data_IF_782644978513
#
_entry.id   IF_782644978513
#
_cell.length_a   1.000
_cell.length_b   1.000
_cell.length_c   1.000
_cell.angle_alpha   90.00
_cell.angle_beta   90.00
_cell.angle_gamma   90.00
#
_symmetry.space_group_name_H-M   'P 1'
#
loop_
_entity.id
_entity.type
_entity.pdbx_description
1 polymer ?
#
# COMPACT_ATOMS: atom_id res chain seq x y z
N UNK A 1 5.49 6.39 -9.23
CA UNK A 1 5.36 4.99 -8.32
C UNK A 1 3.25 5.18 -8.28
N UNK A 2 2.59 5.99 -7.77
CA UNK A 2 1.46 5.94 -7.94
C UNK A 2 0.48 6.51 -8.96
N UNK A 3 1.36 6.94 -10.16
CA UNK A 3 0.42 7.16 -11.20
C UNK A 3 -0.08 5.76 -11.59
N UNK A 4 0.10 4.24 -10.87
CA UNK A 4 -0.18 2.66 -11.75
C UNK A 4 -1.54 2.44 -10.37
N UNK A 5 -1.88 3.16 -9.76
CA UNK A 5 -3.37 2.81 -8.78
C UNK A 5 -4.60 3.92 -9.91
N UNK A 6 -5.30 2.65 -9.92
CA UNK A 6 -6.50 3.17 -11.18
C UNK A 6 -7.98 3.16 -10.34
N UNK A 7 -8.13 3.79 -9.55
CA UNK A 7 -9.71 3.55 -8.30
C UNK A 7 -10.37 4.39 -9.45
N UNK A 8 -12.23 3.69 -9.77
CA UNK A 8 -13.00 4.09 -10.51
C UNK A 8 -13.96 3.28 -9.22
N UNK A 9 -15.13 4.45 -9.65
CA UNK A 9 -16.22 4.60 -8.42
C UNK A 9 -17.11 3.67 -9.23
N UNK A 10 -17.89 2.29 -9.05
CA UNK A 10 -18.44 1.81 -9.52
C UNK A 10 -19.77 1.49 -9.43
N UNK A 11 -20.13 2.35 -7.69
CA UNK A 11 -21.61 1.81 -7.26
C UNK A 11 -21.65 2.84 -6.30
N UNK A 12 -22.81 3.36 -5.96
CA UNK A 12 -22.73 5.07 -4.99
C UNK A 12 -24.53 4.73 -4.37
N UNK A 13 -24.87 4.14 -2.98
CA UNK A 13 -25.78 4.52 -2.54
C UNK A 13 -25.66 5.37 -1.13
N UNK A 14 -26.54 6.19 -1.55
CA UNK A 14 -26.48 7.50 -0.34
C UNK A 14 -27.12 7.34 0.95
N UNK A 15 -28.10 5.95 0.64
CA UNK A 15 -28.55 5.08 1.86
C UNK A 15 -27.88 4.03 1.65
N UNK A 16 -27.53 3.16 2.67
CA UNK A 16 -26.97 1.53 3.12
C UNK A 16 -27.21 0.92 4.61
N UNK A 17 -27.14 0.30 4.87
CA UNK A 17 -26.57 -0.32 6.01
C UNK A 17 -25.27 -1.64 5.93
N UNK A 18 -24.97 -1.21 7.16
CA UNK A 18 -23.40 -2.77 7.09
C UNK A 18 -23.70 -2.86 8.68
N UNK A 19 -22.73 -3.99 8.77
CA UNK A 19 -22.57 -4.46 10.26
C UNK A 19 -21.13 -3.70 10.67
N UNK A 20 -20.60 -2.92 11.46
CA UNK A 20 -19.74 -2.53 11.76
C UNK A 20 -19.00 -3.70 13.15
N UNK A 21 -17.75 -4.00 12.19
CA UNK A 21 -16.88 -4.75 13.20
C UNK A 21 -16.50 -4.78 14.64
N UNK A 22 -16.14 -3.43 14.82
CA UNK A 22 -15.82 -2.94 15.65
C UNK A 22 -16.25 -2.18 16.86
N UNK A 23 -17.60 -1.77 16.12
CA UNK A 23 -18.80 -1.25 17.16
C UNK A 23 -19.84 -2.44 17.38
N UNK A 24 -20.16 -3.47 16.54
CA UNK A 24 -20.67 -4.71 16.75
C UNK A 24 -22.05 -4.26 16.65
N UNK A 25 -22.37 -3.20 15.63
CA UNK A 25 -23.74 -2.81 15.35
C UNK A 25 -23.86 -2.85 13.91
N UNK A 26 -25.46 -2.80 13.38
CA UNK A 26 -25.83 -2.24 12.38
C UNK A 26 -25.78 -0.51 12.06
N UNK A 27 -24.96 -0.10 10.96
CA UNK A 27 -24.84 1.29 11.36
C UNK A 27 -25.37 1.81 9.50
N UNK A 28 -25.93 3.26 9.32
CA UNK A 28 -26.61 3.10 8.35
C UNK A 28 -25.68 4.71 7.29
N UNK A 29 -25.93 4.89 6.71
CA UNK A 29 -24.85 5.95 5.98
C UNK A 29 -24.87 5.64 4.28
N UNK A 30 -24.17 6.50 4.07
CA UNK A 30 -23.36 6.39 2.29
C UNK A 30 -22.59 5.28 2.29
N UNK A 31 -22.72 4.52 1.01
CA UNK A 31 -22.07 3.19 0.35
C UNK A 31 -21.84 3.32 -0.87
N UNK A 32 -20.10 3.34 -0.78
CA UNK A 32 -19.70 3.21 -2.43
C UNK A 32 -18.29 2.19 -2.33
N UNK A 33 -18.97 1.77 -3.75
CA UNK A 33 -18.23 0.48 -4.12
C UNK A 33 -16.79 0.92 -4.85
N UNK A 34 -15.74 0.59 -5.26
CA UNK A 34 -14.77 1.18 -5.66
C UNK A 34 -14.13 0.00 -6.55
N UNK A 35 -14.05 -0.26 -8.19
CA UNK A 35 -13.05 -0.91 -8.66
C UNK A 35 -11.37 -0.33 -8.30
N UNK A 36 -10.79 -1.26 -7.94
CA UNK A 36 -8.76 -0.65 -8.31
C UNK A 36 -8.40 -1.65 -8.70
N UNK A 37 -7.76 -0.91 -9.85
CA UNK A 37 -6.61 -1.40 -10.60
C UNK A 37 -4.50 -1.18 -10.09
N UNK A 38 -4.47 -1.92 -9.54
CA UNK A 38 -2.79 -1.45 -8.81
C UNK A 38 -2.04 -2.23 -10.01
N UNK A 39 -1.05 -1.66 -10.18
CA UNK A 39 0.40 -2.19 -11.18
C UNK A 39 0.66 -3.66 -9.69
N UNK A 40 1.12 -3.22 -8.77
CA UNK A 40 1.59 -3.64 -8.29
C UNK A 40 1.01 -5.03 -7.24
N UNK A 41 -0.20 -5.49 -6.98
CA UNK A 41 -0.71 -5.79 -6.47
C UNK A 41 -2.03 -6.40 -7.19
N UNK A 42 -2.38 -5.87 -8.24
CA UNK A 42 -3.52 -6.98 -9.21
C UNK A 42 -4.75 -5.51 -9.23
N UNK A 43 -6.25 -6.39 -8.83
CA UNK A 43 -7.18 -5.97 -9.37
C UNK A 43 -8.33 -6.42 -7.94
N UNK A 44 -8.38 -4.61 -7.38
CA UNK A 44 -9.49 -5.25 -5.91
C UNK A 44 -11.17 -4.79 -6.45
N UNK A 45 -11.80 -5.15 -5.47
CA UNK A 45 -12.77 -4.20 -4.92
C UNK A 45 -13.13 -3.93 -3.79
N UNK A 46 -13.22 -2.77 -3.23
CA UNK A 46 -13.40 -1.99 -1.83
C UNK A 46 -14.72 -1.79 -1.52
N UNK A 47 -15.03 -1.48 -0.46
CA UNK A 47 -16.60 -0.90 -0.25
C UNK A 47 -15.88 -0.23 0.77
N UNK A 48 -16.51 1.35 0.33
CA UNK A 48 -16.05 2.34 1.60
C UNK A 48 -17.96 2.84 2.17
N UNK A 49 -17.61 2.57 4.08
CA UNK A 49 -19.17 3.32 4.25
C UNK A 49 -18.78 4.30 5.21
N UNK A 50 -19.41 5.56 5.02
CA UNK A 50 -19.53 6.60 5.26
C UNK A 50 -20.62 6.83 6.58
N UNK A 51 -20.14 7.00 7.86
CA UNK A 51 -20.94 7.18 8.99
C UNK A 51 -20.87 8.87 9.25
N UNK A 52 -21.84 9.22 8.99
CA UNK A 52 -21.54 10.31 9.38
C UNK A 52 -22.08 11.15 10.43
N UNK A 53 -23.12 10.72 11.41
CA UNK A 53 -23.13 10.75 12.47
C UNK A 53 -22.59 10.71 13.84
N UNK A 54 -21.72 9.46 13.44
CA UNK A 54 -20.15 9.89 14.20
C UNK A 54 -18.44 9.72 13.82
N UNK A 55 -19.07 10.66 12.20
CA UNK A 55 -17.91 10.99 11.60
C UNK A 55 -16.83 10.17 11.12
N UNK A 56 -17.39 8.96 10.74
CA UNK A 56 -16.25 7.86 10.70
C UNK A 56 -16.27 6.94 9.14
N UNK A 57 -15.00 6.92 8.76
CA UNK A 57 -15.28 6.15 7.48
C UNK A 57 -14.49 4.52 7.37
N UNK A 58 -14.85 3.53 6.86
CA UNK A 58 -14.64 2.05 6.63
C UNK A 58 -14.40 1.56 5.34
N UNK A 59 -12.95 1.31 5.19
CA UNK A 59 -12.59 0.97 3.72
C UNK A 59 -12.46 -0.62 4.07
N UNK A 60 -13.29 -1.38 3.20
CA UNK A 60 -13.50 -2.70 3.34
C UNK A 60 -12.96 -3.11 2.40
N UNK A 61 -11.85 -4.29 2.29
CA UNK A 61 -12.00 -4.92 0.88
C UNK A 61 -12.50 -6.19 0.84
N UNK A 62 -13.97 -6.31 -0.02
CA UNK A 62 -14.39 -7.13 -0.54
C UNK A 62 -14.03 -8.33 -1.52
N UNK A 63 -13.10 -8.21 -2.71
CA UNK A 63 -12.45 -8.88 -3.24
C UNK A 63 -11.09 -8.97 -3.49
N UNK A 64 -9.89 -9.38 -3.30
CA UNK A 64 -8.68 -9.14 -3.39
C UNK A 64 -7.98 -9.67 -4.43
N UNK A 65 -6.99 -9.52 -5.01
CA UNK A 65 -6.06 -10.37 -6.39
C UNK A 65 -6.08 -11.87 -5.67
N UNK A 66 -5.26 -13.09 -6.58
CA UNK A 66 -5.56 -13.96 -6.07
C UNK A 66 -4.26 -14.03 -5.66
N UNK A 67 -3.71 -15.29 -4.33
CA UNK A 67 -2.58 -15.65 -3.72
C UNK A 67 -2.52 -15.73 -2.43
N UNK A 68 -1.64 -16.24 -1.55
CA UNK A 68 -1.69 -16.48 -0.26
C UNK A 68 -1.60 -15.57 0.65
N UNK A 69 -0.55 -14.24 -0.05
CA UNK A 69 -0.99 -12.93 0.67
C UNK A 69 -1.91 -12.37 0.36
N UNK A 70 -3.11 -11.59 -0.89
CA UNK A 70 -3.38 -11.09 -0.69
C UNK A 70 -5.19 -11.55 -0.67
N UNK A 71 -5.55 -12.88 -0.09
CA UNK A 71 -6.51 -13.92 0.34
C UNK A 71 -6.65 -13.22 1.65
N UNK A 72 -5.65 -13.46 2.31
CA UNK A 72 -5.74 -13.09 3.92
C UNK A 72 -6.10 -11.61 4.09
N UNK A 73 -6.42 -10.95 2.91
CA UNK A 73 -6.25 -9.71 3.52
C UNK A 73 -8.47 -9.39 2.77
N UNK A 74 -9.00 -10.35 2.49
CA UNK A 74 -10.80 -10.20 2.38
C UNK A 74 -11.34 -10.12 2.98
N UNK A 75 -12.22 -9.56 3.08
CA UNK A 75 -12.62 -8.73 4.32
C UNK A 75 -12.41 -8.08 5.33
N UNK A 76 -10.41 -7.29 5.02
CA UNK A 76 -10.19 -6.89 6.00
C UNK A 76 -10.31 -5.11 6.23
N UNK A 77 -10.64 -4.25 7.40
CA UNK A 77 -11.57 -3.42 7.28
C UNK A 77 -10.62 -2.13 7.71
N UNK A 78 -9.83 -1.21 7.13
CA UNK A 78 -9.32 0.04 7.41
C UNK A 78 -10.52 1.16 8.17
N UNK A 79 -10.02 1.98 9.33
CA UNK A 79 -10.94 3.30 9.90
C UNK A 79 -10.45 3.97 10.17
N UNK A 80 -10.89 5.02 9.35
CA UNK A 80 -10.70 6.57 9.40
C UNK A 80 -11.80 7.12 10.35
N UNK A 81 -10.93 8.13 11.15
CA UNK A 81 -12.02 9.05 12.15
C UNK A 81 -11.78 10.25 11.99
N UNK A 82 -12.47 11.30 12.23
CA UNK A 82 -12.42 12.79 12.38
C UNK A 82 -10.98 12.83 13.15
N UNK A 83 -10.74 13.85 12.26
CA UNK A 83 -9.35 14.48 12.59
C UNK A 83 -10.12 15.62 13.69
N UNK A 84 -9.16 16.57 14.62
CA UNK A 84 -9.20 18.15 15.12
C UNK A 84 -9.49 18.92 14.22
N UNK A 85 -7.98 18.20 13.31
CA UNK A 85 -7.64 19.37 12.21
C UNK A 85 -9.08 19.42 11.22
N UNK A 86 -9.57 20.25 10.21
CA UNK A 86 -10.50 20.68 9.83
C UNK A 86 -10.67 19.89 8.43
N UNK A 87 -11.79 18.68 8.28
CA UNK A 87 -12.20 18.21 7.29
C UNK A 87 -11.20 17.13 6.65
N UNK A 88 -10.49 16.77 7.80
CA UNK A 88 -9.34 15.22 7.75
C UNK A 88 -9.72 14.48 8.77
N UNK A 89 -9.41 13.25 8.11
CA UNK A 89 -9.60 11.92 8.71
C UNK A 89 -8.25 11.59 8.99
N UNK A 90 -7.71 10.73 9.83
CA UNK A 90 -6.99 9.82 10.50
C UNK A 90 -6.94 8.30 10.46
N UNK A 91 -6.10 7.33 10.30
CA UNK A 91 -5.49 6.01 10.50
C UNK A 91 -4.62 5.91 11.40
N UNK A 92 -4.24 4.82 12.12
CA UNK A 92 -3.01 4.71 12.56
C UNK A 92 -2.03 3.94 12.14
N UNK A 93 -0.95 4.71 11.46
CA UNK A 93 0.26 3.41 10.59
C UNK A 93 0.48 2.27 10.98
N UNK A 94 -0.05 1.45 9.79
CA UNK A 94 -0.25 -0.09 10.75
C UNK A 94 0.42 -1.17 9.19
N UNK A 95 1.80 -1.19 9.31
CA UNK A 95 2.33 -1.64 8.02
C UNK A 95 2.62 -3.24 8.41
N UNK A 96 1.92 -3.89 7.30
CA UNK A 96 2.01 -5.05 7.02
C UNK A 96 3.49 -5.58 6.41
N UNK A 97 3.70 -6.63 7.80
CA UNK A 97 4.57 -7.89 7.65
C UNK A 97 4.33 -9.26 6.43
N UNK A 98 5.55 -9.50 6.35
CA UNK A 98 4.78 -11.51 5.86
C UNK A 98 6.27 -12.18 6.95
N UNK A 99 5.32 -13.06 7.76
CA UNK A 99 6.46 -14.17 8.65
C UNK A 99 6.73 -15.17 7.79
N UNK A 100 7.76 -15.78 8.30
CA UNK A 100 8.40 -17.22 7.65
C UNK A 100 7.56 -18.38 6.91
N UNK A 101 5.93 -18.29 8.21
CA UNK A 101 5.54 -19.34 7.37
C UNK A 101 4.20 -18.88 6.24
N UNK A 102 4.47 -17.31 5.59
CA UNK A 102 3.48 -16.64 5.06
C UNK A 102 2.25 -16.13 5.86
N UNK A 103 2.24 -15.81 6.61
CA UNK A 103 1.16 -15.37 7.57
C UNK A 103 1.53 -14.05 7.11
N UNK A 104 0.41 -12.81 7.23
CA UNK A 104 0.14 -11.33 6.78
C UNK A 104 0.22 -10.99 8.47
N UNK A 105 1.04 -10.20 9.09
CA UNK A 105 1.23 -9.48 9.96
C UNK A 105 1.20 -8.05 9.88
N UNK A 106 0.52 -7.65 10.82
CA UNK A 106 0.91 -5.99 11.00
C UNK A 106 2.05 -5.34 12.49
N UNK A 107 2.46 -4.41 11.85
CA UNK A 107 3.61 -3.93 13.10
C UNK A 107 2.90 -2.68 12.92
N UNK A 108 2.50 -1.72 14.16
CA UNK A 108 2.34 -0.26 14.32
C UNK A 108 3.53 0.65 13.94
N UNK A 109 3.90 1.84 13.17
CA UNK A 109 4.84 2.57 13.22
C UNK A 109 4.88 2.70 14.58
N UNK A 110 6.28 3.42 15.15
CA UNK A 110 6.36 3.39 16.23
C UNK A 110 7.24 4.95 16.39
N UNK A 111 7.61 5.73 15.34
CA UNK A 111 7.96 6.89 14.84
C UNK A 111 7.93 7.66 13.66
N UNK A 112 7.77 8.65 13.17
CA UNK A 112 7.32 9.30 11.67
C UNK A 112 8.77 8.58 10.97
N UNK A 113 10.01 8.02 11.26
CA UNK A 113 10.76 7.43 10.55
C UNK A 113 10.49 6.55 10.00
N UNK A 114 9.61 5.37 10.95
CA UNK A 114 9.41 4.08 10.29
C UNK A 114 8.49 4.14 9.41
N UNK A 115 8.07 5.54 8.98
CA UNK A 115 6.93 5.77 7.88
C UNK A 115 7.86 5.37 6.39
N UNK A 116 7.08 4.74 5.89
CA UNK A 116 7.80 4.66 4.08
C UNK A 116 7.28 6.18 3.77
N UNK A 117 8.55 6.30 3.03
CA UNK A 117 8.32 7.48 1.96
C UNK A 117 7.50 7.36 1.35
N UNK A 118 7.15 6.96 0.61
CA UNK A 118 6.06 6.82 -0.07
C UNK A 118 4.63 7.55 0.64
N UNK A 119 4.36 7.18 1.65
CA UNK A 119 3.37 7.50 2.64
C UNK A 119 3.41 8.73 3.15
N UNK A 120 5.07 9.22 3.38
CA UNK A 120 5.37 10.52 3.90
C UNK A 120 5.28 11.77 2.99
N UNK A 121 5.74 11.19 1.50
CA UNK A 121 5.79 11.99 0.75
C UNK A 121 4.33 12.55 -0.11
N UNK A 122 3.55 11.76 0.10
CA UNK A 122 1.97 12.01 -0.37
C UNK A 122 1.02 12.23 0.45
N UNK A 123 0.99 11.83 2.21
CA UNK A 123 0.33 12.35 3.39
C UNK A 123 0.77 13.42 4.32
N UNK A 124 0.09 14.08 4.88
CA UNK A 124 0.68 14.35 6.21
C UNK A 124 0.10 13.27 7.20
N UNK A 125 1.83 13.23 7.74
CA UNK A 125 1.89 11.82 8.88
C UNK A 125 2.25 13.16 10.29
N UNK A 126 1.17 12.36 10.99
CA UNK A 126 1.49 12.92 12.45
C UNK A 126 1.45 12.54 13.62
N UNK A 127 1.58 12.71 14.68
CA UNK A 127 1.68 12.23 15.99
C UNK A 127 0.04 11.91 15.94
N UNK A 128 -0.38 11.00 16.86
CA UNK A 128 -2.07 10.79 17.17
C UNK A 128 -2.16 11.84 18.65
N UNK A 129 -1.26 12.87 19.08
CA UNK A 129 -1.80 14.26 19.77
C UNK A 129 -2.24 14.70 19.16
N UNK A 130 -1.29 15.59 18.13
CA UNK A 130 -1.16 16.43 17.56
C UNK A 130 -2.68 16.15 16.33
N UNK A 131 -3.21 14.89 15.57
CA UNK A 131 -4.30 14.42 15.32
C UNK A 131 -5.86 14.82 15.85
N UNK A 132 -5.62 14.46 17.01
CA UNK A 132 -6.75 14.17 17.81
C UNK A 132 -7.04 14.86 18.94
N UNK A 133 -5.58 15.60 19.41
CA UNK A 133 -5.60 16.41 20.71
C UNK A 133 -5.37 15.78 22.21
N UNK A 134 -5.60 14.74 21.82
CA UNK A 134 -6.07 13.60 22.98
C UNK A 134 -4.08 12.87 23.33
N UNK A 135 -3.76 13.23 24.45
CA UNK A 135 -2.32 12.58 24.67
C UNK A 135 -3.31 11.02 25.46
N UNK A 136 -1.99 10.11 24.95
CA UNK A 136 -2.28 8.61 25.36
C UNK A 136 -0.42 8.31 25.52
N UNK A 137 -0.63 6.92 26.35
CA UNK A 137 0.93 6.79 27.07
C UNK A 137 1.64 5.68 25.48
N UNK A 138 0.85 5.69 24.72
CA UNK A 138 1.32 4.89 23.58
C UNK A 138 1.72 6.06 22.20
N UNK A 139 3.11 5.97 21.87
CA UNK A 139 3.28 7.27 20.99
C UNK A 139 3.10 6.63 19.33
N UNK A 140 1.54 6.66 18.83
CA UNK A 140 0.69 6.37 17.80
C UNK A 140 1.28 7.65 16.46
N UNK A 141 1.83 7.01 15.79
CA UNK A 141 1.98 7.90 14.20
C UNK A 141 0.98 7.44 13.27
N UNK A 142 0.08 8.71 12.74
CA UNK A 142 -1.22 8.42 11.84
C UNK A 142 -1.20 9.04 10.81
N UNK A 143 -1.85 8.92 9.66
CA UNK A 143 -2.07 9.45 8.41
C UNK A 143 -3.23 10.28 7.92
N UNK A 144 -3.05 11.27 7.60
CA UNK A 144 -4.03 12.61 7.51
C UNK A 144 -4.54 12.09 6.23
N UNK A 145 -6.12 12.12 5.62
CA UNK A 145 -6.53 12.53 4.27
C UNK A 145 -8.05 12.64 4.62
N UNK A 146 -8.46 13.16 3.22
CA UNK A 146 -9.69 14.04 3.07
C UNK A 146 -10.85 12.88 1.99
N UNK A 147 -9.87 12.26 1.26
CA UNK A 147 -10.81 11.74 -0.04
C UNK A 147 -10.78 10.18 0.54
N UNK A 148 -11.99 9.57 -0.46
CA UNK A 148 -12.01 8.30 -0.37
C UNK A 148 -11.24 7.43 -0.95
N UNK A 149 -10.24 7.90 -2.38
CA UNK A 149 -9.45 7.36 -3.23
C UNK A 149 -8.22 7.31 -2.41
N UNK A 150 -8.39 8.43 -1.10
CA UNK A 150 -6.63 8.67 -0.61
C UNK A 150 -6.83 7.15 0.31
N UNK A 151 -8.02 7.20 1.35
CA UNK A 151 -8.39 6.08 2.15
C UNK A 151 -7.58 4.45 1.46
N UNK A 152 -8.36 4.41 0.24
CA UNK A 152 -8.25 3.39 -0.29
C UNK A 152 -6.71 3.16 -0.49
N UNK A 153 -5.96 4.20 -0.96
CA UNK A 153 -4.54 4.30 -1.16
C UNK A 153 -3.66 4.28 -0.08
N UNK A 154 -3.98 4.34 1.45
CA UNK A 154 -3.42 4.19 2.11
C UNK A 154 -3.81 2.74 2.75
N UNK A 155 -4.81 2.07 2.50
CA UNK A 155 -5.03 0.46 2.56
C UNK A 155 -4.34 -0.49 1.41
N UNK A 156 -3.64 -0.07 0.25
CA UNK A 156 -2.70 -0.57 -0.19
C UNK A 156 -1.34 -0.61 0.01
N UNK A 157 -0.71 0.65 0.62
CA UNK A 157 0.15 1.09 1.06
C UNK A 157 0.44 0.34 2.24
N UNK A 158 -0.54 0.47 3.37
CA UNK A 158 -0.11 -0.22 4.60
C UNK A 158 -0.30 -1.67 4.59
N UNK A 159 -1.15 -2.07 3.98
CA UNK A 159 -1.87 -3.45 4.13
C UNK A 159 -1.24 -4.17 2.73
N UNK A 160 -1.68 -4.23 1.56
CA UNK A 160 -1.96 -4.80 0.62
C UNK A 160 -0.31 -4.89 0.38
N UNK A 161 0.74 -3.98 0.89
CA UNK A 161 2.55 -3.80 0.36
C UNK A 161 3.05 -4.25 1.83
N UNK A 162 3.32 -5.78 1.71
CA UNK A 162 4.33 -5.73 3.26
C UNK A 162 5.75 -5.70 2.79
N UNK A 163 6.21 -5.11 4.01
CA UNK A 163 7.46 -4.89 4.15
C UNK A 163 8.85 -5.97 4.15
N UNK A 164 9.64 -5.68 3.32
CA UNK A 164 10.40 -4.59 2.99
C UNK A 164 10.01 -3.68 1.95
N UNK A 165 9.48 -2.58 2.13
CA UNK A 165 8.56 -2.10 0.90
C UNK A 165 10.06 -1.94 -0.08
N UNK A 166 10.99 -1.09 0.46
CA UNK A 166 12.17 -0.88 -0.48
C UNK A 166 12.91 -2.05 -1.12
N UNK A 167 12.76 -3.13 -0.70
CA UNK A 167 13.93 -4.59 -1.74
C UNK A 167 12.63 -5.05 -2.59
N UNK A 168 11.36 -4.58 -2.25
CA UNK A 168 9.78 -5.20 -3.31
C UNK A 168 10.15 -4.00 -4.39
N UNK A 169 10.52 -2.69 -4.02
CA UNK A 169 10.55 -1.08 -5.00
C UNK A 169 11.42 -1.16 -5.75
N UNK A 170 12.65 -1.49 -5.19
CA UNK A 170 13.85 -1.80 -6.00
C UNK A 170 13.62 -2.61 -7.33
N UNK A 171 13.08 -4.09 -6.47
CA UNK A 171 13.34 -5.25 -7.39
C UNK A 171 12.07 -4.96 -8.68
N UNK A 172 11.30 -4.00 -8.40
CA UNK A 172 9.87 -4.06 -9.31
C UNK A 172 10.68 -2.36 -10.54
N UNK A 173 11.12 -2.04 -9.69
CA UNK A 173 11.75 -0.36 -10.69
C UNK A 173 12.98 -1.07 -11.29
N UNK A 174 13.52 -2.23 -10.83
CA UNK A 174 14.80 -2.84 -11.69
C UNK A 174 14.07 -3.78 -12.96
N UNK A 175 13.16 -4.35 -12.87
CA UNK A 175 12.54 -5.26 -13.74
C UNK A 175 11.56 -3.78 -14.41
N UNK A 176 11.57 -2.77 -14.55
CA UNK A 176 10.94 -1.75 -15.15
C UNK A 176 12.34 -1.77 -16.17
N UNK A 177 13.43 -1.30 -15.78
CA UNK A 177 14.59 -0.96 -16.54
C UNK A 177 14.53 -1.76 -17.36
N UNK A 178 15.27 -3.44 -17.02
CA UNK A 178 15.39 -4.20 -17.53
C UNK A 178 14.29 -4.92 -19.20
N UNK A 179 13.03 -4.22 -18.72
CA UNK A 179 11.96 -4.37 -19.79
C UNK A 179 12.01 -2.75 -20.87
N UNK A 180 12.33 -1.68 -20.37
CA UNK A 180 12.94 -0.79 -21.27
C UNK A 180 13.85 -0.67 -22.02
N UNK A 181 14.75 -1.13 -21.55
CA UNK A 181 16.46 -1.79 -22.09
C UNK A 181 15.70 -2.85 -23.18
N UNK A 182 15.05 -3.80 -23.07
CA UNK A 182 14.99 -4.76 -23.52
C UNK A 182 16.26 -6.04 -23.60
N UNK A 183 17.12 -5.56 -23.46
CA UNK A 183 18.64 -6.20 -23.20
C UNK A 183 19.44 -5.80 -22.59
N UNK A 184 19.96 -5.36 -21.77
CA UNK A 184 21.28 -4.23 -21.26
C UNK A 184 22.46 -5.23 -20.38
N UNK A 185 23.52 -4.59 -20.23
CA UNK A 185 24.68 -5.17 -19.05
C UNK A 185 24.34 -5.41 -17.84
N UNK A 186 24.89 -5.68 -16.95
CA UNK A 186 24.56 -5.72 -15.26
C UNK A 186 25.14 -4.16 -14.71
N UNK A 187 26.19 -3.70 -15.85
CA UNK A 187 26.93 -2.85 -15.89
C UNK A 187 25.82 -1.54 -16.13
N UNK A 188 25.19 -1.51 -16.60
CA UNK A 188 23.86 -0.70 -17.93
C UNK A 188 22.95 -0.34 -16.99
N UNK A 189 22.63 -1.59 -16.12
CA UNK A 189 20.89 -1.47 -15.43
C UNK A 189 21.85 -0.45 -13.79
N UNK A 190 23.07 -1.28 -13.62
CA UNK A 190 23.82 -0.34 -12.39
C UNK A 190 23.87 1.36 -12.38
N UNK A 191 24.10 1.72 -13.71
CA UNK A 191 24.18 3.45 -13.80
C UNK A 191 22.61 3.68 -13.41
N UNK A 192 21.71 2.85 -14.68
CA UNK A 192 20.64 3.66 -14.66
C UNK A 192 19.81 2.93 -13.18
N UNK A 193 20.21 2.12 -12.77
CA UNK A 193 19.59 2.41 -11.56
C UNK A 193 19.73 3.30 -10.72
N UNK A 194 20.77 3.46 -10.69
CA UNK A 194 21.47 4.35 -9.52
C UNK A 194 20.94 5.94 -9.73
N UNK A 195 20.96 6.06 -11.45
CA UNK A 195 20.53 7.32 -12.04
C UNK A 195 19.38 7.80 -11.66
N UNK A 196 18.04 6.87 -12.06
CA UNK A 196 17.01 7.15 -12.08
C UNK A 196 16.00 6.73 -10.80
N UNK A 197 16.65 5.85 -10.34
CA UNK A 197 16.08 5.77 -8.83
C UNK A 197 16.64 5.57 -6.83
N UNK A 198 18.24 6.33 -7.73
CA UNK A 198 19.29 5.77 -6.29
C UNK A 198 19.22 5.02 -5.81
N UNK A 199 19.41 3.49 -6.47
CA UNK A 199 19.52 2.14 -6.28
C UNK A 199 21.22 2.12 -5.78
N UNK A 200 21.60 1.38 -4.66
CA UNK A 200 22.80 1.26 -4.70
C UNK A 200 23.62 -0.26 -5.44
N UNK A 201 25.02 0.09 -6.26
CA UNK A 201 25.35 -0.79 -6.61
C UNK A 201 25.23 -2.61 -5.62
N UNK A 202 25.23 -2.64 -4.50
CA UNK A 202 25.32 -4.23 -3.85
C UNK A 202 23.80 -4.17 -3.81
N UNK A 203 22.55 -3.66 -3.49
CA UNK A 203 21.52 -3.56 -3.96
C UNK A 203 20.84 -4.48 -4.78
N UNK A 204 21.38 -3.55 -6.12
CA UNK A 204 21.40 -3.96 -7.32
C UNK A 204 21.44 -5.52 -7.69
N UNK A 205 22.14 -5.99 -7.20
CA UNK A 205 22.97 -7.36 -7.40
C UNK A 205 21.82 -8.37 -6.95
N UNK A 206 21.78 -7.92 -5.35
CA UNK A 206 20.53 -8.88 -4.77
C UNK A 206 18.90 -9.02 -5.41
N UNK A 207 18.69 -7.84 -5.81
CA UNK A 207 17.35 -7.88 -6.67
C UNK A 207 17.61 -8.57 -7.81
N UNK A 208 18.68 -8.42 -8.89
CA UNK A 208 18.52 -9.11 -9.78
C UNK A 208 18.73 -10.56 -9.51
N UNK A 209 19.26 -10.82 -8.60
CA UNK A 209 19.43 -12.85 -7.82
C UNK A 209 17.92 -13.03 -7.62
N UNK A 210 16.77 -12.07 -7.27
CA UNK A 210 15.90 -12.31 -6.97
C UNK A 210 14.79 -12.49 -7.73
N UNK A 211 15.35 -11.66 -9.16
CA UNK A 211 14.04 -12.05 -9.91
C UNK A 211 14.52 -12.80 -11.05
N UNK A 212 16.03 -13.03 -10.61
CA UNK A 212 16.44 -14.71 -11.60
C UNK A 212 15.77 -16.23 -11.24
N UNK A 213 15.93 -15.62 -9.68
CA UNK A 213 15.05 -16.81 -8.96
C UNK A 213 13.39 -17.04 -9.33
N UNK A 214 12.45 -16.04 -9.17
CA UNK A 214 11.79 -15.88 -9.37
C UNK A 214 11.37 -15.90 -11.64
N UNK A 215 12.35 -15.99 -12.18
CA UNK A 215 11.88 -16.31 -13.39
C UNK A 215 11.25 -15.48 -14.23
N UNK A 216 11.71 -14.14 -13.61
CA UNK A 216 11.45 -12.56 -14.50
C UNK A 216 11.96 -12.38 -15.09
N UNK A 217 13.53 -12.51 -15.33
CA UNK A 217 14.63 -12.59 -15.81
C UNK A 217 15.78 -13.47 -16.34
N UNK A 218 16.27 -13.33 -17.46
CA UNK A 218 17.48 -14.21 -17.86
C UNK A 218 18.52 -13.81 -17.70
N UNK A 219 19.70 -14.52 -17.21
CA UNK A 219 21.09 -14.24 -17.69
C UNK A 219 21.22 -14.75 -19.10
N UNK A 220 21.92 -14.05 -19.79
CA UNK A 220 22.68 -14.45 -21.33
C UNK A 220 23.81 -14.54 -20.95
N UNK A 221 24.51 -14.85 -22.57
CA UNK A 221 25.75 -14.85 -22.63
C UNK A 221 26.46 -13.91 -22.38
N UNK A 222 28.03 -13.78 -21.95
CA UNK A 222 28.67 -12.34 -21.92
C UNK A 222 28.36 -11.54 -20.31
N UNK A 223 27.16 -12.12 -19.60
CA UNK A 223 26.67 -11.14 -18.49
C UNK A 223 25.83 -10.21 -19.00
N UNK A 224 25.02 -10.07 -19.81
CA UNK A 224 23.65 -9.21 -20.51
C UNK A 224 22.51 -9.87 -19.53
N UNK A 225 21.66 -8.98 -19.48
CA UNK A 225 20.35 -9.65 -18.09
C UNK A 225 18.99 -9.34 -19.79
N UNK A 226 18.17 -10.18 -19.85
CA UNK A 226 16.81 -9.94 -20.36
C UNK A 226 15.61 -10.15 -19.28
N UNK A 227 14.69 -9.62 -20.12
CA UNK A 227 13.49 -9.30 -18.90
C UNK A 227 12.53 -10.80 -20.00
N UNK A 228 12.28 -12.24 -18.95
CA UNK A 228 11.31 -13.30 -19.34
C UNK A 228 9.84 -12.57 -19.95
N UNK A 229 10.03 -13.23 -20.94
CA UNK A 229 8.58 -13.38 -21.53
C UNK A 229 7.43 -13.72 -20.62
#
# INVERSE_FOLDING_TARGET
MLKNIKIALIEDRQEDTWFDLSLRQLRAGEVRFYRVDDYLTGKWLFKVCLDKEIGRTIVKALKCPAGKLFSQLEGATMVFQKSIIDDLFYDIVSLTHVDGEGRVRREIAKSIEDVPSIIREKFEVKTYEEATGKRIAKNYIVTLCKKEKEMITLFLLERARPLPLEEKEKTANLLAIIKKLEKASVTEICNVACEEFGIEKGDVDVSLADLEAKGKIKRLEEGYVKAAD
#
